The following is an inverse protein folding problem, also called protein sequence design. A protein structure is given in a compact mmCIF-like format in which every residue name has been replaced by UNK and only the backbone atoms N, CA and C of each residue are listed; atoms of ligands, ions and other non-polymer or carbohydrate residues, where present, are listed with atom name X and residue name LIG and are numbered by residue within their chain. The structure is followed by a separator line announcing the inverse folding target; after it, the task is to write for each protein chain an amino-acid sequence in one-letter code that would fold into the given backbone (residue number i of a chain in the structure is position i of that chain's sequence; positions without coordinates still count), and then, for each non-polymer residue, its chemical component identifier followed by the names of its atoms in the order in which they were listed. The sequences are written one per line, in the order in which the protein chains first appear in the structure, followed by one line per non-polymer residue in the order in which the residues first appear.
data_IF_412822930961
#
_entry.id   IF_412822930961
#
_cell.length_a   1.000
_cell.length_b   1.000
_cell.length_c   1.000
_cell.angle_alpha   90.00
_cell.angle_beta   90.00
_cell.angle_gamma   90.00
#
_symmetry.space_group_name_H-M   'P 1'
#
loop_
_entity.id
_entity.type
_entity.pdbx_description
1 polymer ?
#
# COMPACT_ATOMS: atom_id res chain seq x y z
N UNK A 1 41.66 -78.38 8.18
CA UNK A 1 40.06 -78.01 8.91
C UNK A 1 40.63 -76.13 9.37
N UNK A 2 42.12 -75.86 8.77
CA UNK A 2 42.26 -73.61 8.85
C UNK A 2 41.66 -73.60 7.58
N UNK A 3 41.38 -73.62 6.05
CA UNK A 3 41.10 -72.80 5.17
C UNK A 3 39.51 -72.61 5.22
N UNK A 4 38.71 -73.02 5.31
CA UNK A 4 37.06 -72.38 5.51
C UNK A 4 36.94 -71.29 6.26
N UNK A 5 37.70 -70.94 7.46
CA UNK A 5 37.38 -69.64 8.42
C UNK A 5 38.07 -68.77 7.47
N UNK A 6 38.90 -68.83 6.40
CA UNK A 6 39.65 -67.57 5.80
C UNK A 6 38.40 -66.84 5.05
N UNK A 7 37.78 -67.12 4.14
CA UNK A 7 36.68 -66.94 3.27
C UNK A 7 35.81 -66.49 3.59
N UNK A 8 35.22 -67.03 5.17
CA UNK A 8 33.91 -66.79 5.74
C UNK A 8 34.69 -64.86 6.44
N UNK A 9 35.93 -65.28 6.95
CA UNK A 9 36.23 -63.52 7.60
C UNK A 9 36.52 -62.84 6.02
N UNK A 10 36.79 -62.80 5.05
CA UNK A 10 36.49 -62.53 4.08
C UNK A 10 36.08 -61.70 3.34
N UNK A 11 34.49 -62.70 3.70
CA UNK A 11 33.43 -62.31 3.06
C UNK A 11 32.43 -61.30 3.89
N UNK A 12 33.00 -61.22 5.15
CA UNK A 12 32.57 -60.80 6.08
C UNK A 12 32.89 -59.04 5.87
N UNK A 13 34.05 -59.09 5.07
CA UNK A 13 35.09 -57.66 5.32
C UNK A 13 34.11 -56.59 4.60
N UNK A 14 33.62 -57.51 2.65
CA UNK A 14 33.13 -56.77 1.59
C UNK A 14 31.58 -56.10 2.03
N UNK A 15 30.86 -56.80 3.18
CA UNK A 15 29.62 -56.42 3.71
C UNK A 15 29.70 -54.94 4.33
N UNK A 16 30.70 -54.49 5.15
CA UNK A 16 31.01 -53.66 5.62
C UNK A 16 31.18 -52.41 4.56
N UNK A 17 31.32 -52.66 2.94
CA UNK A 17 31.47 -51.54 2.62
C UNK A 17 30.68 -50.54 1.48
N UNK A 18 29.21 -51.04 1.51
CA UNK A 18 27.56 -50.55 1.25
C UNK A 18 27.44 -50.16 2.29
N UNK A 19 28.16 -48.72 2.73
CA UNK A 19 27.20 -47.60 3.15
C UNK A 19 27.41 -46.36 1.71
N UNK A 20 26.73 -46.27 0.92
CA UNK A 20 26.97 -45.17 0.02
C UNK A 20 26.07 -44.26 0.76
N UNK A 21 26.79 -43.36 1.17
CA UNK A 21 25.82 -42.45 1.93
C UNK A 21 25.55 -41.68 0.70
N UNK A 22 23.38 -41.75 0.68
CA UNK A 22 23.11 -41.19 0.18
C UNK A 22 23.57 -39.88 0.22
N UNK A 23 23.94 -39.10 -0.54
CA UNK A 23 24.58 -37.76 -0.57
C UNK A 23 23.28 -36.87 -0.69
N UNK A 24 22.39 -36.56 0.90
CA UNK A 24 21.41 -36.37 0.69
C UNK A 24 21.67 -34.71 -0.14
N UNK A 25 21.06 -34.41 -1.56
CA UNK A 25 21.33 -32.87 -1.82
C UNK A 25 21.68 -31.71 -0.74
N UNK A 26 22.43 -31.16 -0.55
CA UNK A 26 22.72 -29.88 0.33
C UNK A 26 22.35 -28.61 0.00
N UNK A 27 21.22 -27.79 0.50
CA UNK A 27 20.25 -26.77 -0.13
C UNK A 27 21.61 -26.05 -0.38
N UNK A 28 22.35 -25.80 -1.08
CA UNK A 28 23.21 -24.46 -1.03
C UNK A 28 23.73 -23.12 -2.17
N UNK A 29 23.29 -21.88 -2.05
CA UNK A 29 22.97 -21.05 -2.93
C UNK A 29 24.50 -20.77 -3.90
N UNK A 30 24.21 -20.84 -4.85
CA UNK A 30 25.19 -21.18 -6.33
C UNK A 30 25.09 -19.92 -6.67
N UNK A 31 24.40 -19.16 -7.07
CA UNK A 31 23.99 -18.11 -8.12
C UNK A 31 22.46 -17.33 -7.24
N UNK A 32 23.20 -15.97 -6.67
CA UNK A 32 21.86 -15.17 -6.17
C UNK A 32 21.10 -14.76 -6.92
N UNK A 33 19.48 -14.67 -6.40
CA UNK A 33 18.96 -13.75 -7.86
C UNK A 33 19.74 -12.26 -8.26
N UNK A 34 19.31 -11.71 -9.13
CA UNK A 34 20.08 -10.96 -9.91
C UNK A 34 19.41 -9.79 -10.54
N UNK A 35 18.58 -8.71 -10.50
CA UNK A 35 17.24 -7.99 -10.37
C UNK A 35 17.99 -7.21 -12.24
N UNK A 36 17.37 -6.91 -13.21
CA UNK A 36 17.48 -6.37 -14.14
C UNK A 36 17.28 -5.10 -14.33
N UNK A 37 17.85 -4.38 -14.98
CA UNK A 37 17.83 -2.98 -14.92
C UNK A 37 16.63 -2.56 -15.63
N UNK A 38 15.59 -1.55 -15.41
CA UNK A 38 14.27 -1.21 -15.82
C UNK A 38 15.08 -0.56 -16.78
N UNK A 39 13.21 -0.64 -18.10
CA UNK A 39 13.67 -0.25 -19.28
C UNK A 39 13.07 1.27 -19.10
N UNK A 40 12.41 1.98 -18.01
CA UNK A 40 12.86 3.51 -18.48
C UNK A 40 13.13 3.54 -16.76
N UNK A 41 14.04 4.91 -16.07
CA UNK A 41 14.54 5.23 -15.15
C UNK A 41 14.37 6.28 -14.89
N UNK A 42 13.78 7.22 -15.27
CA UNK A 42 13.13 8.37 -15.17
C UNK A 42 11.80 8.28 -15.46
N UNK A 43 10.70 8.58 -14.36
CA UNK A 43 9.46 8.40 -14.57
C UNK A 43 8.63 9.39 -13.90
N UNK A 44 7.77 9.82 -14.43
CA UNK A 44 6.86 10.62 -13.92
C UNK A 44 5.56 10.07 -14.04
N UNK A 45 4.69 10.19 -13.18
CA UNK A 45 2.82 9.52 -13.16
C UNK A 45 2.04 10.83 -13.27
N UNK A 46 1.39 10.63 -13.90
CA UNK A 46 0.71 11.65 -13.94
C UNK A 46 -1.18 10.81 -14.28
N UNK A 47 -2.05 11.47 -14.75
CA UNK A 47 -3.38 11.29 -14.25
C UNK A 47 -4.11 10.54 -15.90
N UNK A 48 -2.86 10.76 -16.92
CA UNK A 48 -2.92 10.53 -18.48
C UNK A 48 -2.30 9.29 -18.67
N UNK A 49 -1.10 8.38 -17.74
CA UNK A 49 -0.60 7.57 -18.08
C UNK A 49 -1.02 6.37 -16.59
N UNK A 50 -1.74 7.17 -15.79
CA UNK A 50 -1.70 6.63 -14.45
C UNK A 50 -2.41 4.90 -15.18
N UNK A 51 -3.00 4.29 -15.87
CA UNK A 51 -3.44 3.41 -15.77
C UNK A 51 -2.71 2.27 -17.64
N UNK A 52 -1.20 2.98 -17.46
CA UNK A 52 -0.41 2.16 -18.20
C UNK A 52 0.52 1.05 -17.34
N UNK A 53 1.75 0.24 -17.67
CA UNK A 53 2.30 0.02 -17.18
C UNK A 53 3.69 0.30 -16.71
N UNK A 54 3.87 0.33 -15.79
CA UNK A 54 5.37 0.83 -14.66
C UNK A 54 6.13 -0.53 -15.37
N UNK A 55 7.45 0.31 -15.49
CA UNK A 55 8.37 -0.63 -16.06
C UNK A 55 7.99 -2.00 -15.11
N UNK A 56 8.43 -3.03 -15.76
CA UNK A 56 8.31 -4.00 -15.14
C UNK A 56 9.34 -4.50 -14.29
N UNK A 57 9.44 -4.73 -13.05
CA UNK A 57 10.86 -5.57 -11.87
C UNK A 57 10.78 -6.87 -12.04
N UNK A 58 12.13 -7.11 -13.02
CA UNK A 58 12.05 -8.77 -13.37
C UNK A 58 13.41 -9.26 -12.67
N UNK A 59 13.92 -10.54 -12.47
CA UNK A 59 15.18 -10.53 -12.25
C UNK A 59 15.46 -11.71 -12.66
N UNK A 60 16.82 -12.57 -12.77
CA UNK A 60 17.63 -13.88 -12.80
C UNK A 60 16.65 -15.04 -11.22
N UNK A 61 16.83 -15.77 -11.54
CA UNK A 61 16.25 -16.51 -10.18
C UNK A 61 17.93 -16.96 -9.39
N UNK A 62 17.28 -17.08 -8.30
CA UNK A 62 18.69 -18.02 -7.39
C UNK A 62 18.47 -19.81 -7.73
N UNK A 63 19.39 -19.62 -7.65
CA UNK A 63 20.41 -21.28 -8.20
C UNK A 63 20.46 -22.04 -6.94
N UNK A 64 20.32 -22.50 -6.25
CA UNK A 64 20.70 -23.65 -4.96
C UNK A 64 21.44 -24.57 -4.87
N UNK A 65 21.48 -24.83 -6.29
CA UNK A 65 22.17 -26.64 -6.60
C UNK A 65 21.51 -27.43 -6.59
N UNK A 66 20.24 -27.60 -6.11
CA UNK A 66 19.19 -28.14 -6.44
C UNK A 66 17.25 -27.97 -6.39
N UNK A 67 16.92 -28.75 -7.01
CA UNK A 67 15.48 -28.16 -7.46
C UNK A 67 14.69 -27.51 -5.62
N UNK A 68 14.49 -26.54 -5.34
CA UNK A 68 14.14 -25.76 -4.43
C UNK A 68 13.37 -24.90 -4.57
N UNK A 69 11.92 -24.99 -3.52
CA UNK A 69 10.70 -23.43 -3.48
C UNK A 69 11.65 -22.37 -3.39
N UNK A 70 11.78 -21.38 -4.44
CA UNK A 70 12.51 -20.00 -3.62
C UNK A 70 11.20 -19.07 -3.40
N UNK A 71 11.12 -18.22 -2.27
CA UNK A 71 10.10 -16.97 -2.09
C UNK A 71 10.86 -15.79 -2.47
N UNK A 72 10.73 -14.98 -3.32
CA UNK A 72 11.77 -13.72 -3.19
C UNK A 72 10.73 -12.62 -2.82
N UNK A 73 11.31 -12.12 -2.06
CA UNK A 73 10.76 -10.76 -1.38
C UNK A 73 11.29 -9.53 -1.49
N UNK A 74 10.28 -8.33 -2.46
CA UNK A 74 10.94 -7.35 -2.91
C UNK A 74 10.35 -5.96 -2.18
N UNK A 75 11.72 -5.47 -2.05
CA UNK A 75 11.48 -4.26 -1.29
C UNK A 75 11.75 -2.94 -1.53
N UNK A 76 10.45 -1.61 -1.98
CA UNK A 76 10.90 -0.45 -2.06
C UNK A 76 11.36 0.44 -1.39
N UNK A 77 12.58 1.26 -1.35
CA UNK A 77 13.08 2.31 -0.25
C UNK A 77 13.14 3.69 -0.97
N UNK A 78 12.85 4.60 -0.47
CA UNK A 78 13.02 5.79 -0.54
C UNK A 78 14.04 6.57 -0.02
N UNK A 79 15.11 6.69 -1.10
CA UNK A 79 16.57 7.47 -0.60
C UNK A 79 16.15 8.34 -0.12
N UNK A 80 15.96 8.90 -0.41
CA UNK A 80 15.59 10.72 0.78
C UNK A 80 14.82 10.48 1.87
N UNK A 81 13.57 10.02 1.88
CA UNK A 81 13.03 9.83 3.44
C UNK A 81 13.56 8.43 4.50
N UNK A 82 14.30 7.60 3.68
CA UNK A 82 14.99 6.28 4.50
C UNK A 82 13.62 5.26 4.82
N UNK A 83 12.67 5.45 3.96
CA UNK A 83 11.07 4.57 4.31
C UNK A 83 11.29 3.38 3.08
N UNK A 84 10.98 2.27 3.61
CA UNK A 84 10.75 1.39 2.85
C UNK A 84 9.49 0.15 3.13
N UNK A 85 9.05 -0.28 2.09
CA UNK A 85 8.42 -1.04 2.10
C UNK A 85 8.68 -2.37 1.23
N UNK A 86 7.71 -3.56 1.88
CA UNK A 86 7.82 -4.83 1.11
C UNK A 86 6.63 -4.32 -0.14
N UNK A 87 6.99 -4.74 -1.30
CA UNK A 87 6.01 -4.42 -2.71
C UNK A 87 5.53 -5.59 -3.39
N UNK A 88 5.83 -6.42 -2.74
CA UNK A 88 5.79 -8.18 -3.20
C UNK A 88 6.91 -8.99 -2.59
N UNK A 89 6.13 -10.32 -2.27
CA UNK A 89 6.16 -11.50 -1.88
C UNK A 89 5.74 -12.74 -3.35
N UNK A 90 6.80 -13.55 -3.91
CA UNK A 90 6.49 -14.08 -5.03
C UNK A 90 7.41 -15.09 -5.43
N UNK A 91 6.93 -16.24 -5.90
CA UNK A 91 7.63 -17.57 -5.98
C UNK A 91 8.06 -17.33 -7.65
N UNK A 92 7.30 -16.13 -8.55
CA UNK A 92 7.63 -15.64 -10.21
C UNK A 92 9.18 -15.14 -9.67
N UNK A 93 9.49 -14.81 -11.08
CA UNK A 93 10.78 -13.92 -11.39
C UNK A 93 10.52 -12.43 -11.75
N UNK A 94 9.39 -11.76 -11.59
CA UNK A 94 8.97 -10.77 -12.11
C UNK A 94 8.29 -9.83 -10.88
N UNK A 95 7.58 -9.45 -10.82
CA UNK A 95 6.18 -8.34 -10.48
C UNK A 95 6.18 -6.92 -11.20
N UNK A 96 4.79 -7.30 -11.65
CA UNK A 96 4.05 -5.97 -12.65
C UNK A 96 3.42 -5.21 -12.32
N UNK A 97 3.20 -4.05 -12.24
CA UNK A 97 2.12 -2.97 -11.63
C UNK A 97 1.34 -1.70 -12.74
N UNK A 98 0.61 -1.39 -12.88
CA UNK A 98 -0.02 -0.45 -12.48
C UNK A 98 1.24 1.03 -12.70
N UNK A 99 0.80 2.08 -13.86
CA UNK A 99 1.96 3.62 -12.80
C UNK A 99 0.63 3.71 -11.15
N UNK A 100 -0.55 3.75 -11.35
CA UNK A 100 -1.64 3.84 -10.32
C UNK A 100 -1.14 3.29 -9.13
N UNK A 101 -0.97 1.83 -9.02
CA UNK A 101 -0.31 0.94 -7.92
C UNK A 101 1.08 1.66 -7.66
N UNK A 102 2.07 1.91 -8.66
CA UNK A 102 3.24 2.24 -7.78
C UNK A 102 3.16 3.81 -7.28
N UNK A 103 2.20 4.09 -7.86
CA UNK A 103 2.36 6.01 -7.44
C UNK A 103 1.48 5.54 -5.76
N UNK A 104 0.57 4.68 -5.30
CA UNK A 104 0.47 4.15 -3.79
C UNK A 104 1.42 3.67 -3.63
N UNK A 105 2.46 3.42 -3.82
CA UNK A 105 3.65 2.52 -3.21
C UNK A 105 4.66 3.26 -3.00
N UNK A 106 5.24 4.36 -3.50
CA UNK A 106 5.89 5.61 -4.23
C UNK A 106 4.89 6.43 -2.64
N UNK A 107 4.22 6.64 -2.66
CA UNK A 107 3.53 7.31 -1.72
C UNK A 107 3.73 6.88 0.03
N UNK A 108 3.27 5.80 0.39
CA UNK A 108 3.72 4.62 1.40
C UNK A 108 5.43 4.77 1.95
N UNK A 109 5.95 5.59 1.17
CA UNK A 109 7.32 5.41 1.23
C UNK A 109 7.65 6.93 1.55
N UNK A 110 6.85 7.93 1.24
CA UNK A 110 6.67 9.32 1.88
C UNK A 110 7.23 10.39 0.44
N UNK A 111 6.99 9.80 -0.79
CA UNK A 111 7.04 10.64 -2.06
C UNK A 111 5.47 11.61 -1.88
N UNK A 112 5.82 12.46 -2.30
CA UNK A 112 4.74 13.68 -2.59
C UNK A 112 4.59 13.93 -3.84
N UNK A 113 3.61 14.42 -4.43
CA UNK A 113 3.06 14.49 -5.95
C UNK A 113 3.93 15.54 -6.31
N UNK A 114 4.06 15.76 -7.45
CA UNK A 114 4.66 16.38 -8.21
C UNK A 114 6.28 16.66 -7.87
N UNK A 115 7.06 16.54 -7.00
CA UNK A 115 8.51 16.14 -6.42
C UNK A 115 8.76 15.07 -6.77
N UNK A 116 10.25 15.04 -7.73
CA UNK A 116 10.91 13.43 -8.01
C UNK A 116 11.63 13.13 -6.72
N UNK A 117 11.77 11.95 -6.65
CA UNK A 117 12.69 11.28 -5.78
C UNK A 117 13.36 10.28 -6.31
N UNK A 118 14.34 9.80 -5.92
CA UNK A 118 15.55 8.59 -5.92
C UNK A 118 14.87 7.41 -5.36
N UNK A 119 14.56 6.58 -5.81
CA UNK A 119 14.17 5.22 -5.51
C UNK A 119 15.26 4.17 -5.75
N UNK A 120 15.47 2.92 -4.86
CA UNK A 120 16.27 2.00 -4.87
C UNK A 120 15.09 0.49 -4.59
N UNK A 121 14.95 -0.10 -5.58
CA UNK A 121 14.38 -1.95 -5.20
C UNK A 121 15.68 -2.88 -5.03
N UNK A 122 15.69 -3.61 -4.55
CA UNK A 122 16.49 -4.47 -3.51
C UNK A 122 15.69 -5.85 -3.02
N UNK A 123 15.99 -6.80 -3.86
CA UNK A 123 15.32 -8.53 -3.64
C UNK A 123 16.28 -9.28 -2.92
N UNK A 124 15.45 -10.19 -1.99
CA UNK A 124 16.24 -11.17 -1.21
C UNK A 124 15.42 -12.74 -1.89
N UNK A 125 15.82 -13.43 -1.68
CA UNK A 125 15.36 -14.55 -2.35
C UNK A 125 15.42 -15.65 -1.02
N UNK A 126 14.20 -16.43 -0.46
CA UNK A 126 14.21 -17.09 0.91
C UNK A 126 14.10 -18.31 -0.06
N UNK A 127 14.84 -19.88 0.40
CA UNK A 127 14.34 -21.36 -0.18
C UNK A 127 14.33 -21.50 1.47
N UNK A 128 13.17 -21.93 1.99
CA UNK A 128 13.08 -22.22 3.32
C UNK A 128 13.17 -21.42 4.39
N UNK A 129 12.10 -21.70 5.58
CA UNK A 129 12.68 -20.80 6.55
C UNK A 129 13.58 -20.48 7.05
N UNK A 130 14.55 -21.32 6.53
CA UNK A 130 15.99 -21.41 7.60
C UNK A 130 17.26 -20.84 6.77
N UNK A 131 17.02 -20.62 5.43
CA UNK A 131 18.18 -19.66 4.68
C UNK A 131 17.54 -18.60 4.19
N UNK A 132 17.75 -17.64 4.92
CA UNK A 132 18.00 -16.10 4.27
C UNK A 132 18.82 -16.03 4.13
N UNK A 133 19.00 -15.82 2.15
CA UNK A 133 19.88 -15.33 1.53
C UNK A 133 20.26 -13.90 1.58
N UNK A 134 21.99 -13.39 0.89
CA UNK A 134 21.93 -12.23 0.95
C UNK A 134 21.33 -11.47 -0.37
N UNK A 135 21.20 -10.48 -0.08
CA UNK A 135 20.64 -9.57 -0.85
C UNK A 135 21.07 -9.53 -2.35
N UNK A 136 20.46 -10.05 -3.58
CA UNK A 136 20.58 -9.77 -5.31
C UNK A 136 21.30 -8.01 -5.16
N UNK A 137 21.80 -8.02 -6.30
CA UNK A 137 22.15 -6.37 -6.70
C UNK A 137 20.78 -5.75 -6.36
N UNK A 138 21.32 -3.94 -6.51
CA UNK A 138 19.74 -2.99 -6.07
C UNK A 138 19.90 -2.62 -7.50
N UNK A 139 18.57 -2.01 -7.46
CA UNK A 139 18.78 -1.40 -9.18
C UNK A 139 17.95 0.01 -7.95
N UNK A 140 18.10 0.93 -9.14
CA UNK A 140 17.84 2.45 -8.67
C UNK A 140 16.73 2.82 -9.88
N UNK A 141 15.88 3.98 -9.90
CA UNK A 141 15.42 4.57 -10.53
C UNK A 141 14.76 6.06 -10.06
N UNK A 142 14.36 7.10 -10.78
CA UNK A 142 13.46 8.55 -10.47
C UNK A 142 12.06 8.37 -10.91
N UNK A 143 11.13 8.63 -9.58
CA UNK A 143 10.02 8.87 -9.85
C UNK A 143 9.42 10.09 -9.54
N UNK A 144 8.36 10.60 -10.45
CA UNK A 144 7.60 11.64 -9.74
C UNK A 144 6.14 11.37 -9.59
N UNK A 145 5.56 11.27 -8.93
CA UNK A 145 4.09 10.78 -8.10
C UNK A 145 2.88 12.13 -8.50
N UNK A 146 1.83 11.81 -8.61
CA UNK A 146 0.64 12.53 -8.89
C UNK A 146 -0.42 12.37 -8.03
N UNK A 147 -0.74 13.42 -7.43
CA UNK A 147 -2.14 13.36 -6.77
C UNK A 147 -3.75 12.78 -7.00
N UNK A 148 -3.71 11.42 -6.93
CA UNK A 148 -4.86 11.21 -7.29
C UNK A 148 -6.16 11.67 -6.83
N UNK A 149 -6.12 12.17 -6.10
CA UNK A 149 -7.83 12.85 -5.58
C UNK A 149 -8.08 14.90 -5.74
N UNK A 150 -6.88 15.37 -6.24
CA UNK A 150 -7.15 16.95 -6.90
C UNK A 150 -7.21 16.80 -8.12
N UNK A 151 -7.88 15.66 -9.16
CA UNK A 151 -8.11 15.94 -10.43
C UNK A 151 -9.54 16.84 -10.59
N UNK A 152 -9.38 17.68 -11.17
CA UNK A 152 -10.36 18.70 -11.25
C UNK A 152 -10.47 19.75 -10.02
N UNK A 153 -10.06 19.44 -9.05
CA UNK A 153 -10.04 20.54 -8.13
C UNK A 153 -9.27 21.74 -8.46
N UNK A 154 -10.14 23.08 -8.43
CA UNK A 154 -9.95 24.61 -8.83
C UNK A 154 -9.67 25.59 -7.40
N UNK A 155 -10.41 24.98 -6.41
CA UNK A 155 -10.38 25.61 -5.22
C UNK A 155 -9.13 25.33 -4.27
N UNK A 156 -9.32 25.86 -3.13
CA UNK A 156 -8.14 25.58 -2.19
C UNK A 156 -8.47 24.26 -1.26
N UNK A 157 -7.80 23.52 -0.73
CA UNK A 157 -7.74 21.93 -0.18
C UNK A 157 -7.05 22.00 0.76
N UNK A 158 -7.58 20.91 2.01
CA UNK A 158 -6.37 20.29 2.87
C UNK A 158 -6.55 19.29 2.80
N UNK A 159 -5.36 18.17 3.45
CA UNK A 159 -5.73 17.07 3.87
C UNK A 159 -5.83 16.81 4.82
N UNK A 160 -6.89 15.72 5.89
CA UNK A 160 -6.96 15.31 6.80
C UNK A 160 -6.51 14.56 7.42
N UNK A 161 -4.55 14.43 7.34
CA UNK A 161 -4.13 13.09 7.64
C UNK A 161 -3.75 12.43 9.62
N UNK A 162 -5.02 11.47 8.39
CA UNK A 162 -4.99 10.39 9.77
C UNK A 162 -4.19 9.29 10.29
N UNK A 163 -3.46 9.28 11.41
CA UNK A 163 -2.07 8.56 11.75
C UNK A 163 -0.76 9.60 11.37
N UNK A 164 -0.80 10.84 11.21
CA UNK A 164 0.21 11.77 10.96
C UNK A 164 1.22 11.38 12.85
N UNK A 165 2.41 11.42 12.09
CA UNK A 165 3.03 11.94 10.64
C UNK A 165 3.06 10.35 9.94
N UNK A 166 2.87 9.55 9.68
CA UNK A 166 2.72 8.45 8.99
C UNK A 166 1.59 8.29 8.30
N UNK A 167 0.97 8.91 7.57
CA UNK A 167 -0.19 9.06 6.68
C UNK A 167 0.11 8.85 5.21
N UNK A 168 -0.73 8.69 4.38
CA UNK A 168 -0.77 8.54 2.80
C UNK A 168 -1.91 9.34 2.37
N UNK A 169 -1.41 10.11 1.82
CA UNK A 169 -2.44 11.96 0.68
C UNK A 169 -2.89 10.62 -0.25
N UNK A 170 -2.54 9.43 -0.65
CA UNK A 170 -3.64 9.07 -1.64
C UNK A 170 -5.06 8.59 -1.02
N UNK A 171 -4.77 8.26 -0.03
CA UNK A 171 -6.25 7.38 0.78
C UNK A 171 -7.05 8.69 2.01
N UNK A 172 -6.07 9.55 2.09
CA UNK A 172 -6.04 10.42 2.75
C UNK A 172 -7.72 11.54 2.78
N UNK A 173 -8.62 12.06 3.30
CA UNK A 173 -9.44 12.59 3.40
C UNK A 173 -9.36 14.11 2.98
N UNK A 174 -9.78 14.78 2.32
CA UNK A 174 -10.07 16.62 1.72
C UNK A 174 -11.06 17.24 2.41
N UNK A 175 -10.55 18.54 2.77
CA UNK A 175 -11.30 19.49 3.75
C UNK A 175 -11.27 20.69 2.01
N UNK A 176 -12.21 21.43 2.42
CA UNK A 176 -12.10 22.07 1.14
C UNK A 176 -12.68 23.55 0.84
N UNK A 177 -12.31 24.52 0.66
CA UNK A 177 -12.34 26.18 1.00
C UNK A 177 -12.55 26.30 -0.95
N UNK A 178 -14.45 26.63 -1.06
CA UNK A 178 -14.86 26.36 -2.26
C UNK A 178 -14.95 27.78 -2.75
N UNK A 179 -15.71 28.34 -1.74
CA UNK A 179 -15.74 30.16 -2.13
C UNK A 179 -14.85 31.07 -1.50
N UNK A 180 -13.28 30.56 -1.69
CA UNK A 180 -12.09 31.22 -1.03
C UNK A 180 -12.59 32.27 0.56
N UNK A 181 -13.07 31.91 1.18
CA UNK A 181 -13.31 32.84 2.26
C UNK A 181 -12.28 32.13 2.96
N UNK A 182 -11.88 31.14 3.19
CA UNK A 182 -10.05 30.94 4.19
C UNK A 182 -11.07 29.79 4.91
N UNK A 183 -12.16 29.18 4.69
CA UNK A 183 -12.81 28.18 5.53
C UNK A 183 -12.46 27.21 4.91
N UNK A 184 -11.88 25.74 5.37
CA UNK A 184 -12.20 24.77 5.28
C UNK A 184 -13.01 23.35 5.27
N UNK A 185 -13.97 22.90 4.91
CA UNK A 185 -15.02 22.23 5.50
C UNK A 185 -14.64 21.09 4.79
N UNK A 186 -15.51 19.93 5.12
CA UNK A 186 -15.13 18.32 4.78
C UNK A 186 -15.56 17.19 5.66
N UNK A 187 -15.70 15.63 5.39
CA UNK A 187 -15.57 15.14 5.67
C UNK A 187 -14.49 13.81 6.15
N UNK A 188 -14.75 12.70 7.26
CA UNK A 188 -13.01 12.12 7.50
C UNK A 188 -13.84 11.26 8.26
N UNK A 189 -13.66 9.86 7.97
CA UNK A 189 -13.60 8.60 8.46
C UNK A 189 -12.53 8.74 9.23
N UNK A 190 -12.47 8.06 11.04
CA UNK A 190 -11.14 8.10 11.57
C UNK A 190 -10.94 6.65 11.72
N UNK A 191 -12.25 5.35 11.71
CA UNK A 191 -11.93 3.93 11.59
C UNK A 191 -11.02 3.78 13.25
N UNK A 192 -11.52 4.97 14.50
CA UNK A 192 -10.60 4.29 15.81
C UNK A 192 -9.68 4.90 15.77
N UNK A 193 -8.88 5.60 14.76
CA UNK A 193 -8.12 6.50 15.22
C UNK A 193 -8.14 7.73 16.14
N UNK A 194 -7.53 7.88 17.20
CA UNK A 194 -7.75 8.87 18.12
C UNK A 194 -7.05 9.99 17.82
N UNK A 195 -5.96 10.36 16.45
CA UNK A 195 -5.52 11.69 16.22
C UNK A 195 -5.49 11.75 15.26
N UNK A 196 -5.06 13.58 14.62
CA UNK A 196 -5.25 13.63 12.66
C UNK A 196 -4.02 14.76 13.27
N UNK A 197 -4.10 15.73 11.71
CA UNK A 197 -3.49 16.81 11.39
C UNK A 197 -3.78 17.09 10.24
N UNK A 198 -4.32 18.86 9.92
CA UNK A 198 -4.44 18.79 8.76
C UNK A 198 -3.22 19.44 8.15
N UNK A 199 -3.08 19.32 7.02
CA UNK A 199 -1.96 18.96 6.42
C UNK A 199 -2.42 20.03 4.61
N UNK A 200 -1.66 21.34 4.30
CA UNK A 200 -1.88 22.03 3.41
C UNK A 200 -1.64 21.56 2.04
N UNK A 201 -2.74 21.45 0.91
CA UNK A 201 -2.79 20.80 -0.06
C UNK A 201 -1.96 21.19 -1.33
N UNK A 202 -1.29 22.75 -0.65
CA UNK A 202 -0.76 22.87 -2.74
C UNK A 202 0.80 22.46 -1.48
N UNK A 203 1.00 22.29 -0.28
CA UNK A 203 2.52 21.91 0.14
C UNK A 203 2.61 20.86 1.36
N UNK A 204 2.60 19.52 0.19
CA UNK A 204 2.44 18.93 2.19
C UNK A 204 3.52 18.36 2.91
N UNK A 205 4.63 19.48 3.32
CA UNK A 205 5.33 19.68 3.87
C UNK A 205 4.95 20.57 5.24
N UNK A 206 4.02 21.45 4.59
CA UNK A 206 3.21 22.31 5.81
C UNK A 206 1.89 21.85 6.42
N UNK A 207 1.78 21.66 7.45
CA UNK A 207 0.71 21.64 8.80
C UNK A 207 0.58 22.65 9.00
N UNK A 208 -0.87 22.66 8.96
CA UNK A 208 -2.15 24.06 9.19
C UNK A 208 -2.76 23.77 10.69
N UNK A 209 -2.53 22.39 10.92
CA UNK A 209 -2.96 22.06 12.66
C UNK A 209 -2.63 20.50 12.41
N UNK A 210 -2.01 20.87 14.07
CA UNK A 210 -1.23 19.36 14.30
C UNK A 210 -1.73 18.82 15.74
N UNK A 211 -1.64 17.60 16.06
CA UNK A 211 -1.74 17.29 17.10
C UNK A 211 -3.44 17.09 17.63
N UNK A 212 -4.38 16.97 16.35
CA UNK A 212 -5.62 17.44 16.72
C UNK A 212 -6.20 16.24 16.93
N UNK A 213 -7.48 15.60 18.21
CA UNK A 213 -7.65 14.92 19.14
C UNK A 213 -9.65 14.66 17.68
N UNK A 214 -9.11 13.55 17.81
CA UNK A 214 -11.05 12.69 17.80
C UNK A 214 -11.97 12.81 18.84
N UNK A 215 -12.36 14.22 18.92
CA UNK A 215 -13.42 13.88 20.13
C UNK A 215 -14.91 14.06 19.71
N UNK A 216 -15.27 13.35 18.62
CA UNK A 216 -16.80 13.01 18.47
C UNK A 216 -17.37 11.75 18.68
N UNK A 217 -18.49 11.30 19.44
CA UNK A 217 -18.82 10.16 19.76
C UNK A 217 -19.63 9.45 18.67
N UNK A 218 -18.60 8.02 18.45
CA UNK A 218 -19.92 7.22 17.30
C UNK A 218 -18.93 7.10 15.96
N UNK A 219 -19.52 5.89 15.54
CA UNK A 219 -19.17 5.35 14.02
C UNK A 219 -19.72 6.44 13.03
N UNK A 220 -18.83 6.59 11.60
CA UNK A 220 -19.30 7.25 10.73
C UNK A 220 -18.34 8.32 10.14
N UNK A 221 -18.81 9.28 9.75
CA UNK A 221 -17.93 10.38 9.28
C UNK A 221 -18.22 11.74 9.85
N UNK A 222 -17.22 12.56 10.15
CA UNK A 222 -16.78 13.40 11.11
C UNK A 222 -16.89 14.71 10.16
N UNK A 223 -17.62 15.51 10.35
CA UNK A 223 -17.43 17.23 9.73
C UNK A 223 -16.20 17.67 10.57
N UNK A 224 -15.55 17.66 9.67
CA UNK A 224 -14.38 18.92 10.07
C UNK A 224 -13.92 20.19 9.10
N UNK A 225 -14.07 21.47 9.91
CA UNK A 225 -13.97 22.61 9.70
C UNK A 225 -12.14 23.13 10.36
N UNK A 226 -11.90 23.72 9.13
CA UNK A 226 -10.57 24.77 9.48
C UNK A 226 -10.94 25.90 9.66
N UNK A 227 -10.74 26.93 10.61
CA UNK A 227 -11.04 28.32 9.94
C UNK A 227 -10.09 28.93 9.92
N UNK A 228 -9.86 30.48 9.10
CA UNK A 228 -8.62 31.01 8.60
C UNK A 228 -8.42 31.56 9.92
N UNK A 229 -7.95 31.38 11.20
CA UNK A 229 -7.29 31.62 12.04
C UNK A 229 -6.50 29.95 12.57
N UNK A 230 -6.91 28.98 11.77
CA UNK A 230 -6.19 27.62 12.03
C UNK A 230 -6.76 26.64 13.08
N UNK A 231 -8.22 27.11 13.59
CA UNK A 231 -8.35 26.77 14.56
C UNK A 231 -9.82 25.51 13.79
N UNK A 232 -9.56 24.07 14.26
CA UNK A 232 -10.19 22.84 14.06
C UNK A 232 -11.71 22.81 15.07
N UNK A 233 -12.63 22.13 14.32
CA UNK A 233 -13.96 22.75 14.97
C UNK A 233 -14.13 20.71 14.24
N UNK A 234 -15.23 19.93 15.29
CA UNK A 234 -15.44 18.99 14.60
C UNK A 234 -17.25 18.57 15.15
N UNK A 235 -18.20 17.87 14.03
CA UNK A 235 -19.26 17.37 14.95
C UNK A 235 -18.78 16.75 16.00
N UNK A 236 -20.14 17.11 16.54
CA UNK A 236 -20.29 16.04 17.97
C UNK A 236 -20.17 14.68 18.02
N UNK A 237 -21.11 14.24 16.68
CA UNK A 237 -21.17 13.12 16.60
C UNK A 237 -20.82 12.56 14.76
N UNK A 238 -20.63 11.23 14.66
CA UNK A 238 -20.57 10.93 13.20
C UNK A 238 -21.47 11.00 12.89
N UNK A 239 -21.34 11.55 11.20
CA UNK A 239 -22.79 11.65 10.20
C UNK A 239 -23.13 10.36 9.50
N UNK A 240 -24.17 9.79 9.22
CA UNK A 240 -24.40 8.60 8.49
C UNK A 240 -25.71 8.94 7.40
N UNK A 241 -25.41 9.70 6.32
CA UNK A 241 -26.62 10.32 5.35
C UNK A 241 -27.36 9.06 5.15
N UNK A 242 -28.71 9.85 4.99
CA UNK A 242 -29.89 8.77 4.28
C UNK A 242 -30.81 9.02 3.21
N UNK A 243 -31.03 8.45 2.98
CA UNK A 243 -32.88 8.64 2.00
C UNK A 243 -33.99 8.57 2.92
N UNK A 244 -34.97 9.19 2.74
CA UNK A 244 -35.79 8.35 4.25
C UNK A 244 -37.59 9.13 2.64
N UNK A 245 -38.74 8.58 3.23
CA UNK A 245 -39.64 9.28 2.48
C UNK A 245 -40.47 7.98 1.84
N UNK A 246 -41.92 8.41 1.53
CA UNK A 246 -42.21 7.43 0.94
C UNK A 246 -42.20 6.75 -0.21
N UNK A 247 -41.03 7.69 -1.22
CA UNK A 247 -40.62 6.90 -2.09
C UNK A 247 -39.93 5.50 -1.71
N UNK A 248 -39.42 5.70 -0.85
CA UNK A 248 -37.98 4.32 -0.22
C UNK A 248 -39.52 3.36 -0.10
N UNK A 249 -38.62 1.89 0.30
CA UNK A 249 -38.96 0.55 0.78
C UNK A 249 -39.66 1.24 2.34
N UNK A 250 -39.08 1.65 3.14
CA UNK A 250 -39.48 1.89 4.25
C UNK A 250 -39.83 3.24 5.02
N UNK A 251 -40.04 3.74 4.06
CA UNK A 251 -41.58 5.06 4.61
C UNK A 251 -40.48 6.29 5.26
N UNK A 252 -41.50 6.60 5.83
CA UNK A 252 -40.46 7.73 6.59
C UNK A 252 -40.11 7.32 7.86
N UNK A 253 -40.32 5.93 7.99
CA UNK A 253 -39.71 5.02 9.59
C UNK A 253 -38.43 4.87 9.36
N UNK A 254 -37.59 4.68 8.24
CA UNK A 254 -36.26 4.10 8.53
C UNK A 254 -35.69 4.72 7.22
N UNK A 255 -34.45 5.24 8.01
CA UNK A 255 -33.62 5.57 6.56
C UNK A 255 -33.14 4.79 5.94
N UNK A 256 -32.99 4.91 3.94
CA UNK A 256 -32.06 3.81 3.41
C UNK A 256 -30.63 4.61 3.58
N UNK A 257 -29.74 4.25 3.94
CA UNK A 257 -28.32 4.38 4.21
C UNK A 257 -27.43 4.54 3.28
N UNK A 258 -26.92 5.74 2.91
CA UNK A 258 -25.84 5.96 1.64
C UNK A 258 -24.52 5.58 1.85
N UNK A 259 -23.68 5.45 1.60
CA UNK A 259 -22.44 4.96 1.55
C UNK A 259 -21.08 6.34 1.12
N UNK A 260 -20.20 6.82 1.51
CA UNK A 260 -19.58 7.99 1.30
C UNK A 260 -18.39 7.05 0.55
N UNK A 261 -18.41 7.92 -0.86
CA UNK A 261 -17.10 7.35 -1.87
C UNK A 261 -16.29 8.20 -1.80
N UNK A 262 -14.97 7.88 -1.14
CA UNK A 262 -13.82 8.89 -0.89
C UNK A 262 -12.73 9.62 -2.18
N UNK A 263 -13.75 8.73 -3.19
CA UNK A 263 -13.19 8.99 -4.53
C UNK A 263 -13.70 9.98 -5.23
N UNK A 264 -14.60 9.86 -5.42
CA UNK A 264 -15.48 10.79 -5.98
C UNK A 264 -15.92 12.00 -5.12
N UNK A 265 -16.15 11.59 -3.52
CA UNK A 265 -16.54 12.39 -2.33
C UNK A 265 -18.00 12.53 -2.52
N UNK A 266 -18.83 11.69 -2.89
CA UNK A 266 -19.91 11.74 -2.76
C UNK A 266 -20.61 10.47 -1.80
N UNK A 267 -22.23 11.30 -1.25
CA UNK A 267 -22.58 10.10 -0.82
C UNK A 267 -23.38 9.83 -1.83
N UNK A 268 -23.86 7.94 -1.99
CA UNK A 268 -24.15 7.10 -2.93
C UNK A 268 -25.59 6.39 -2.70
N UNK A 269 -26.16 6.06 -2.74
CA UNK A 269 -27.24 5.23 -2.57
C UNK A 269 -27.95 4.42 -4.12
N UNK A 270 -27.66 3.46 -4.04
CA UNK A 270 -29.40 2.39 -4.96
C UNK A 270 -30.13 2.13 -4.92
N UNK A 271 -31.01 2.51 -4.48
CA UNK A 271 -32.26 2.27 -4.20
C UNK A 271 -33.79 2.46 -5.17
N UNK A 272 -34.49 1.07 -5.22
CA UNK A 272 -35.27 1.65 -5.73
C UNK A 272 -36.76 2.79 -5.06
N UNK A 273 -36.80 4.08 -6.21
CA UNK A 273 -37.98 5.15 -5.88
C UNK A 273 -39.14 4.51 -6.36
N UNK A 274 -40.44 5.05 -5.32
CA UNK A 274 -41.15 5.35 -5.82
C UNK A 274 -41.67 6.64 -6.57
N UNK A 275 -42.93 7.04 -7.05
CA UNK A 275 -42.86 8.18 -7.78
C UNK A 275 -43.87 8.88 -6.48
N UNK A 276 -42.98 9.41 -5.30
CA UNK A 276 -43.26 9.82 -3.64
C UNK A 276 -42.45 10.90 -3.90
N UNK A 277 -42.55 11.12 -2.38
CA UNK A 277 -41.77 12.23 -1.49
C UNK A 277 -40.72 11.57 -1.18
N UNK A 278 -39.31 12.19 -0.89
CA UNK A 278 -38.33 11.71 -0.29
C UNK A 278 -37.56 13.09 0.66
N UNK A 279 -36.50 12.71 1.14
CA UNK A 279 -35.48 13.87 1.73
C UNK A 279 -34.27 13.23 2.11
N UNK A 280 -33.12 13.81 1.63
CA UNK A 280 -31.90 13.11 2.43
C UNK A 280 -31.57 13.88 3.65
N UNK A 281 -31.07 13.31 4.70
CA UNK A 281 -30.81 13.47 6.01
C UNK A 281 -29.76 12.89 6.45
N UNK A 282 -28.66 13.70 7.65
CA UNK A 282 -27.92 13.12 8.13
C UNK A 282 -28.08 12.70 9.71
#
# INVERSE_FOLDING_TARGET
MKTKYIYLLLAGIFALMSCEEDATPILELKTAAALHALSQTDITITKDNKDAQFPEIAWDKADYGVSAVVNYVVTLTNTSTNKSIVIGETGDAKLAFTNSEMNSLLAKVGAYPGQTYDFTVSLVSEAYDAYTDAASNSITFKATPYDPNVDNITWKYAYVAVGYPDWDYTTAYLIGDPDGDGIYSGYANFDGAASYAIIDGADLTKVLAKDQQVTADGKGFIEITLDAEGKVTQSEKGLVWGVIGDATSSGWDKDTQMEYDTTTRLWTVVTPLLDKEFKFRA
#
